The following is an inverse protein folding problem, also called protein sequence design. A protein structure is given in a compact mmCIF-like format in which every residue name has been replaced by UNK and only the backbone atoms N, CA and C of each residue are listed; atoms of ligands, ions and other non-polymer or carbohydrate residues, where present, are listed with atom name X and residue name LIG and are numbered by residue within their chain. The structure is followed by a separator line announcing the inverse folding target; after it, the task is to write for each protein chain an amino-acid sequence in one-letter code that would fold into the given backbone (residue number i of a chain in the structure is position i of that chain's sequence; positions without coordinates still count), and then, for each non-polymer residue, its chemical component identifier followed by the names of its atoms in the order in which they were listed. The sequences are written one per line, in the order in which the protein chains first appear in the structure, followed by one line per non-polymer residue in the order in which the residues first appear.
data_IF_751184277970
#
_entry.id   IF_751184277970
#
_cell.length_a   1.000
_cell.length_b   1.000
_cell.length_c   1.000
_cell.angle_alpha   90.00
_cell.angle_beta   90.00
_cell.angle_gamma   90.00
#
_symmetry.space_group_name_H-M   'P 1'
#
loop_
_entity.id
_entity.type
_entity.pdbx_description
1 polymer ?
#
# COMPACT_ATOMS: atom_id res chain seq x y z
N UNK A 1 3.34 30.99 2.54
CA UNK A 1 3.66 31.41 0.84
C UNK A 1 2.94 30.33 0.37
N UNK A 2 2.25 30.38 -0.74
CA UNK A 2 1.90 28.94 -1.40
C UNK A 2 1.75 29.71 -3.23
N UNK A 3 3.09 27.90 -3.55
CA UNK A 3 2.99 28.17 -4.97
C UNK A 3 2.22 26.78 -5.65
N UNK A 4 1.77 27.16 -6.63
CA UNK A 4 0.69 25.76 -7.67
C UNK A 4 1.16 26.07 -9.12
N UNK A 5 1.57 25.02 -9.63
CA UNK A 5 2.26 24.58 -10.90
C UNK A 5 3.21 26.20 -11.27
N UNK A 6 4.01 26.02 -10.36
CA UNK A 6 5.43 26.91 -10.93
C UNK A 6 6.51 26.26 -11.02
N UNK A 7 7.02 26.58 -12.13
CA UNK A 7 8.96 25.91 -12.00
C UNK A 7 10.13 26.79 -12.19
N UNK A 8 10.50 26.59 -11.71
CA UNK A 8 11.79 27.24 -11.37
C UNK A 8 13.19 26.90 -12.33
N UNK A 9 13.14 27.45 -13.26
CA UNK A 9 14.57 26.50 -14.34
C UNK A 9 15.59 27.99 -14.00
N UNK A 10 16.64 26.77 -14.21
CA UNK A 10 18.02 27.68 -14.08
C UNK A 10 18.54 28.73 -13.60
N UNK A 11 18.08 28.99 -12.08
CA UNK A 11 18.18 29.63 -11.50
C UNK A 11 18.94 29.41 -9.83
N UNK A 12 19.61 30.59 -9.78
CA UNK A 12 20.03 30.87 -8.21
C UNK A 12 19.60 31.15 -7.51
N UNK A 13 19.18 30.53 -6.18
CA UNK A 13 18.54 30.65 -4.85
C UNK A 13 20.01 30.73 -3.62
N UNK A 14 20.25 32.44 -3.53
CA UNK A 14 21.21 32.38 -2.24
C UNK A 14 20.83 33.35 -1.13
N UNK A 15 20.84 32.59 -0.14
CA UNK A 15 20.96 33.00 1.59
C UNK A 15 19.25 33.67 1.75
N UNK A 16 18.86 32.66 1.09
CA UNK A 16 16.92 32.85 0.88
C UNK A 16 16.40 31.88 2.11
N UNK A 17 15.42 32.42 2.61
CA UNK A 17 14.52 32.02 3.75
C UNK A 17 13.52 31.47 3.03
N UNK A 18 12.78 29.99 3.41
CA UNK A 18 11.48 29.40 2.90
C UNK A 18 10.68 28.88 4.01
N UNK A 19 9.96 30.31 4.33
CA UNK A 19 9.23 29.65 5.91
C UNK A 19 7.60 29.51 5.52
N UNK A 20 6.75 28.57 5.90
CA UNK A 20 5.22 28.42 6.02
C UNK A 20 5.58 28.23 4.41
N UNK A 21 5.55 27.73 3.52
CA UNK A 21 5.33 27.14 2.34
C UNK A 21 4.81 26.08 2.03
N UNK A 22 3.84 26.03 0.93
CA UNK A 22 2.78 25.22 0.37
C UNK A 22 3.35 24.91 -1.01
N UNK A 23 3.26 23.88 -1.57
CA UNK A 23 3.52 24.02 -3.13
C UNK A 23 3.14 22.63 -3.94
N UNK A 24 2.35 23.19 -4.99
CA UNK A 24 1.45 22.01 -5.08
C UNK A 24 2.09 22.30 -7.05
N UNK A 25 2.32 20.73 -7.54
CA UNK A 25 2.97 21.09 -9.12
C UNK A 25 4.23 21.80 -9.68
N UNK A 26 4.97 21.88 -8.15
CA UNK A 26 6.31 23.28 -8.25
C UNK A 26 7.27 22.31 -7.95
N UNK A 27 8.44 22.58 -8.97
CA UNK A 27 9.22 21.95 -8.85
C UNK A 27 10.74 23.12 -9.68
N UNK A 28 11.94 23.03 -8.52
CA UNK A 28 13.08 23.30 -9.05
C UNK A 28 14.11 22.76 -10.13
N UNK A 29 14.30 23.02 -10.96
CA UNK A 29 14.73 22.44 -12.35
C UNK A 29 16.41 23.42 -12.58
N UNK A 30 17.45 22.14 -12.48
CA UNK A 30 18.39 22.78 -12.60
C UNK A 30 19.24 24.17 -12.15
N UNK A 31 18.35 24.14 -10.76
CA UNK A 31 18.93 25.51 -9.95
C UNK A 31 20.04 25.45 -8.76
N UNK A 32 20.96 26.15 -8.59
CA UNK A 32 21.78 26.56 -7.17
C UNK A 32 21.17 26.85 -6.69
N UNK A 33 21.11 26.15 -5.21
CA UNK A 33 20.49 26.34 -4.08
C UNK A 33 21.45 26.50 -2.89
N UNK A 34 22.34 27.81 -2.24
CA UNK A 34 23.37 28.32 -1.59
C UNK A 34 22.80 29.07 -0.04
N UNK A 35 22.86 28.64 0.71
CA UNK A 35 22.79 28.81 2.13
C UNK A 35 21.47 28.92 2.56
N UNK A 36 20.39 28.10 2.02
CA UNK A 36 19.37 28.75 2.15
C UNK A 36 18.56 27.90 3.72
N UNK A 37 17.59 28.28 3.79
CA UNK A 37 16.85 28.07 4.71
C UNK A 37 15.23 27.34 4.39
N UNK A 38 14.85 25.77 4.57
CA UNK A 38 13.61 25.47 4.36
C UNK A 38 13.05 25.38 5.92
N UNK A 39 11.82 26.39 6.09
CA UNK A 39 11.61 25.74 7.59
C UNK A 39 9.54 25.65 7.75
N UNK A 40 9.13 24.80 7.61
CA UNK A 40 8.07 24.44 7.91
C UNK A 40 7.62 24.47 5.99
N UNK A 41 8.46 23.56 5.73
CA UNK A 41 7.76 23.65 4.11
C UNK A 41 7.77 22.23 3.56
N UNK A 42 6.68 22.06 2.42
CA UNK A 42 6.68 20.35 1.84
C UNK A 42 7.49 20.53 0.38
N UNK A 43 8.37 21.45 0.84
CA UNK A 43 9.56 21.25 -0.77
C UNK A 43 10.07 19.78 -0.27
N UNK A 44 10.17 18.65 -0.27
CA UNK A 44 10.86 17.78 -0.41
C UNK A 44 11.92 17.35 -1.34
N UNK A 45 12.59 16.16 -1.45
CA UNK A 45 13.66 16.32 -2.19
C UNK A 45 13.44 15.95 -3.56
N UNK A 46 12.05 15.03 -3.91
CA UNK A 46 11.96 15.23 -5.49
C UNK A 46 11.37 16.25 -5.77
N UNK A 47 11.13 17.59 -5.21
CA UNK A 47 10.71 18.39 -6.18
C UNK A 47 12.22 19.42 -6.53
N UNK A 48 13.22 19.24 -6.36
CA UNK A 48 14.60 19.58 -6.90
C UNK A 48 15.21 18.89 -7.92
N UNK A 49 15.17 18.87 -9.02
CA UNK A 49 15.79 18.28 -10.20
C UNK A 49 16.68 18.65 -11.05
N UNK A 50 17.95 18.02 -10.65
CA UNK A 50 19.46 18.00 -11.26
C UNK A 50 19.85 19.48 -10.37
N UNK A 51 19.61 19.66 -9.25
CA UNK A 51 19.46 21.32 -8.25
C UNK A 51 20.88 20.82 -7.82
N UNK A 52 21.28 21.82 -7.72
CA UNK A 52 22.95 21.57 -6.72
C UNK A 52 22.32 22.55 -5.11
N UNK A 53 22.36 21.95 -4.47
CA UNK A 53 21.91 22.10 -2.36
C UNK A 53 23.53 22.34 -2.10
N UNK A 54 23.49 23.68 -1.61
CA UNK A 54 25.08 23.53 -1.01
C UNK A 54 24.49 24.56 0.24
N UNK A 55 25.04 24.02 1.60
CA UNK A 55 24.69 24.20 2.91
C UNK A 55 23.45 24.91 2.94
N UNK A 56 22.49 24.09 2.84
CA UNK A 56 20.83 24.79 2.89
C UNK A 56 20.17 23.55 4.02
N UNK A 57 19.52 23.74 5.28
CA UNK A 57 18.89 23.09 5.96
C UNK A 57 17.50 23.05 6.05
N UNK A 58 16.83 22.04 6.11
CA UNK A 58 15.52 21.66 6.39
C UNK A 58 14.71 21.49 7.64
N UNK A 59 14.06 22.28 8.23
CA UNK A 59 13.76 22.40 9.35
C UNK A 59 12.01 22.26 9.61
N UNK A 60 11.48 21.47 10.73
CA UNK A 60 10.06 20.97 10.48
C UNK A 60 9.12 21.02 9.40
N UNK A 61 9.81 20.22 8.27
CA UNK A 61 9.34 19.73 7.53
C UNK A 61 7.58 19.68 7.71
N UNK A 62 6.79 19.74 6.42
CA UNK A 62 5.25 19.67 6.84
C UNK A 62 4.96 18.07 6.93
N UNK A 63 4.43 17.44 7.54
CA UNK A 63 4.06 16.44 7.66
C UNK A 63 2.88 15.75 6.64
N UNK A 64 2.84 15.37 5.51
CA UNK A 64 1.88 14.86 4.42
C UNK A 64 2.32 13.61 3.90
N UNK A 65 1.17 12.98 3.27
CA UNK A 65 1.38 11.63 2.81
C UNK A 65 1.62 12.26 0.84
N UNK A 66 2.74 11.83 0.27
CA UNK A 66 2.90 11.58 -0.78
C UNK A 66 2.03 11.16 -2.22
N UNK A 67 0.99 10.40 -1.65
CA UNK A 67 -0.42 10.66 -2.45
C UNK A 67 -1.30 11.53 -2.42
N UNK A 68 -0.75 12.83 -1.89
CA UNK A 68 -1.74 13.95 -1.93
C UNK A 68 -1.34 14.88 -2.90
N UNK A 69 -0.44 14.52 -3.72
CA UNK A 69 0.75 15.74 -4.13
C UNK A 69 1.35 15.19 -5.81
N UNK A 70 0.76 14.28 -6.04
CA UNK A 70 1.52 13.43 -7.31
C UNK A 70 0.01 13.20 -8.25
N UNK A 71 -0.33 13.22 -8.79
CA UNK A 71 -1.89 13.62 -9.62
C UNK A 71 -1.88 12.51 -10.74
N UNK A 72 -0.64 11.93 -10.97
CA UNK A 72 -0.44 10.86 -12.18
C UNK A 72 -0.69 9.78 -12.13
N UNK A 73 -0.83 9.41 -10.76
CA UNK A 73 -0.75 8.28 -9.70
C UNK A 73 -2.13 8.18 -9.31
N UNK A 74 -2.93 8.79 -8.69
CA UNK A 74 -3.98 9.28 -8.22
C UNK A 74 -4.93 8.93 -8.53
N UNK A 75 -4.98 8.71 -10.18
CA UNK A 75 -6.58 8.12 -10.54
C UNK A 75 -6.17 6.43 -10.78
N UNK A 76 -4.86 6.20 -10.62
CA UNK A 76 -4.95 4.70 -10.85
C UNK A 76 -5.35 4.13 -9.71
N UNK A 77 -4.61 4.69 -8.64
CA UNK A 77 -5.14 3.79 -7.22
C UNK A 77 -6.15 3.91 -6.68
N UNK A 78 -7.04 4.88 -7.18
CA UNK A 78 -8.52 5.04 -6.52
C UNK A 78 -9.22 4.17 -7.60
N UNK A 79 -9.18 3.90 -8.82
CA UNK A 79 -9.32 2.84 -9.97
C UNK A 79 -9.12 1.33 -9.30
N UNK A 80 -8.08 1.09 -8.86
CA UNK A 80 -7.63 -0.18 -8.48
C UNK A 80 -8.66 -0.25 -6.81
N UNK A 81 -8.61 0.68 -5.74
CA UNK A 81 -9.82 0.38 -4.96
C UNK A 81 -10.93 0.31 -5.34
N UNK A 82 -11.25 1.15 -6.18
CA UNK A 82 -13.00 0.92 -6.67
C UNK A 82 -13.10 -0.31 -7.35
N UNK A 83 -11.89 -0.94 -7.94
CA UNK A 83 -11.94 -2.30 -8.81
C UNK A 83 -12.02 -3.67 -7.54
N UNK A 84 -10.89 -3.24 -6.78
CA UNK A 84 -11.16 -4.08 -5.67
C UNK A 84 -12.48 -4.13 -4.75
N UNK A 85 -13.25 -3.13 -4.53
CA UNK A 85 -14.20 -3.43 -4.12
C UNK A 85 -15.48 -3.86 -4.52
N UNK A 86 -15.88 -3.48 -6.14
CA UNK A 86 -16.24 -4.33 -7.16
C UNK A 86 -16.05 -5.64 -7.29
N UNK A 87 -14.84 -6.12 -6.86
CA UNK A 87 -14.73 -7.68 -7.16
C UNK A 87 -15.66 -8.39 -6.03
N UNK A 88 -15.94 -7.63 -4.77
CA UNK A 88 -16.92 -8.01 -3.75
C UNK A 88 -18.18 -9.00 -4.10
N UNK A 89 -18.73 -8.02 -5.06
CA UNK A 89 -19.87 -8.07 -5.54
C UNK A 89 -20.71 -9.01 -6.24
N UNK A 90 -19.73 -9.96 -6.73
CA UNK A 90 -20.13 -11.32 -7.38
C UNK A 90 -19.78 -12.70 -6.19
N UNK A 91 -19.31 -12.27 -5.51
CA UNK A 91 -19.08 -13.33 -4.48
C UNK A 91 -20.17 -13.37 -3.74
N UNK A 92 -20.66 -12.19 -3.39
CA UNK A 92 -21.79 -11.44 -2.85
C UNK A 92 -23.45 -12.34 -3.18
N UNK A 93 -23.12 -11.42 -4.59
CA UNK A 93 -24.50 -12.08 -5.29
C UNK A 93 -24.60 -13.62 -5.86
N UNK A 94 -23.40 -14.59 -5.98
CA UNK A 94 -23.18 -15.80 -5.69
C UNK A 94 -23.93 -16.25 -4.13
N UNK A 95 -23.68 -15.75 -3.15
CA UNK A 95 -23.58 -16.18 -1.70
C UNK A 95 -25.34 -16.07 -1.52
N UNK A 96 -25.71 -15.20 -1.95
CA UNK A 96 -27.48 -14.65 -1.85
C UNK A 96 -28.32 -15.77 -2.79
N UNK A 97 -27.84 -15.96 -4.21
CA UNK A 97 -28.70 -17.00 -4.85
C UNK A 97 -28.12 -18.51 -4.56
N UNK A 98 -26.97 -18.92 -3.52
CA UNK A 98 -27.27 -20.29 -2.88
C UNK A 98 -27.77 -20.46 -2.14
N UNK A 99 -27.81 -18.89 -0.96
CA UNK A 99 -28.68 -18.76 0.01
C UNK A 99 -30.29 -19.19 -0.68
N UNK A 100 -30.81 -18.30 -1.21
CA UNK A 100 -32.06 -18.90 -1.97
C UNK A 100 -32.21 -20.18 -2.67
N UNK A 101 -31.56 -20.74 -3.45
CA UNK A 101 -31.44 -22.25 -3.58
C UNK A 101 -31.54 -23.80 -2.73
N UNK A 102 -30.25 -23.33 -1.97
CA UNK A 102 -30.13 -24.72 -0.94
C UNK A 102 -30.90 -23.79 0.61
N UNK A 103 -31.08 -22.79 0.85
CA UNK A 103 -31.66 -22.23 2.43
C UNK A 103 -30.77 -22.25 3.04
N UNK A 104 -30.80 -21.46 3.97
CA UNK A 104 -29.97 -20.92 5.04
C UNK A 104 -29.61 -21.99 6.04
N UNK A 105 -30.49 -23.13 6.19
CA UNK A 105 -30.15 -23.99 7.52
C UNK A 105 -28.99 -24.97 6.62
N UNK A 106 -29.16 -25.43 5.61
CA UNK A 106 -28.70 -26.69 5.06
C UNK A 106 -27.10 -25.84 4.51
N UNK A 107 -27.20 -25.01 4.17
CA UNK A 107 -25.79 -23.94 3.88
C UNK A 107 -24.79 -24.23 5.19
N UNK A 108 -25.64 -23.70 6.58
CA UNK A 108 -24.77 -23.75 7.95
C UNK A 108 -24.53 -25.34 7.85
N UNK A 109 -25.18 -26.18 7.52
CA UNK A 109 -24.48 -27.64 7.88
C UNK A 109 -23.47 -28.05 7.08
N UNK A 110 -23.44 -27.68 5.80
CA UNK A 110 -22.67 -28.03 4.58
C UNK A 110 -21.63 -27.44 4.63
N UNK A 111 -21.26 -25.91 5.09
CA UNK A 111 -20.07 -25.46 5.78
C UNK A 111 -19.53 -25.85 6.70
N UNK A 112 -19.98 -26.45 7.54
CA UNK A 112 -19.31 -27.47 8.95
C UNK A 112 -19.27 -28.23 8.56
N UNK A 113 -19.84 -29.34 8.14
CA UNK A 113 -19.54 -30.89 7.96
C UNK A 113 -18.71 -30.81 6.87
N UNK A 114 -18.44 -30.34 5.72
CA UNK A 114 -17.09 -30.53 4.63
C UNK A 114 -15.86 -30.12 5.08
N UNK A 115 -15.50 -29.46 5.98
CA UNK A 115 -14.36 -29.01 6.35
C UNK A 115 -13.73 -30.21 7.53
N UNK A 116 -14.87 -30.39 8.15
CA UNK A 116 -14.63 -32.04 8.96
C UNK A 116 -14.32 -32.98 8.77
N UNK A 117 -15.21 -33.22 7.38
CA UNK A 117 -14.62 -34.71 6.62
C UNK A 117 -13.37 -34.72 6.02
N UNK A 118 -13.09 -33.57 5.39
CA UNK A 118 -11.51 -33.58 4.98
C UNK A 118 -10.49 -32.92 6.16
N UNK A 119 -11.02 -32.48 7.20
CA UNK A 119 -9.60 -32.66 8.26
C UNK A 119 -9.18 -34.43 8.14
N UNK A 120 -10.66 -34.59 8.38
CA UNK A 120 -10.69 -36.04 9.22
C UNK A 120 -9.98 -37.18 7.87
N UNK A 121 -10.30 -37.00 6.91
CA UNK A 121 -9.30 -37.79 5.81
C UNK A 121 -7.98 -37.28 5.82
N UNK A 122 -7.68 -36.06 5.92
CA UNK A 122 -6.45 -35.69 5.97
C UNK A 122 -5.92 -36.49 6.85
N UNK A 123 -6.40 -36.24 8.25
CA UNK A 123 -5.48 -36.96 9.59
C UNK A 123 -5.08 -38.17 9.46
N UNK A 124 -6.58 -38.95 8.79
CA UNK A 124 -6.37 -40.93 8.36
C UNK A 124 -5.36 -41.21 7.24
N UNK A 125 -5.36 -40.47 6.68
CA UNK A 125 -4.46 -40.24 5.92
C UNK A 125 -2.65 -39.94 5.37
N UNK A 126 -2.70 -39.00 6.74
CA UNK A 126 -1.40 -38.55 7.06
C UNK A 126 -0.83 -39.80 7.70
N UNK A 127 -2.02 -40.35 9.19
CA UNK A 127 -1.25 -41.10 10.08
C UNK A 127 -0.90 -42.19 9.68
N UNK A 128 -1.87 -42.89 8.15
CA UNK A 128 -1.21 -44.03 7.56
C UNK A 128 -0.08 -43.74 7.52
N UNK A 129 0.42 -43.01 6.38
CA UNK A 129 1.31 -42.59 5.45
C UNK A 129 2.74 -42.65 6.58
N UNK A 130 2.30 -42.07 8.11
CA UNK A 130 3.50 -42.01 8.71
C UNK A 130 3.75 -43.37 9.67
N UNK A 131 2.79 -44.21 9.31
CA UNK A 131 3.09 -45.35 9.93
C UNK A 131 3.70 -46.24 8.83
N UNK A 132 3.87 -46.04 7.75
CA UNK A 132 4.25 -46.41 6.75
C UNK A 132 6.35 -46.01 6.28
N UNK A 133 6.61 -44.63 6.91
CA UNK A 133 7.75 -43.66 6.97
C UNK A 133 8.39 -44.67 8.05
N UNK A 134 9.85 -45.47 7.29
CA UNK A 134 10.96 -46.31 8.45
C UNK A 134 11.11 -45.38 9.57
N UNK A 135 11.57 -44.09 9.56
CA UNK A 135 11.96 -42.97 10.64
C UNK A 135 10.83 -43.06 11.76
N UNK A 136 10.00 -43.13 11.92
CA UNK A 136 8.84 -43.53 12.24
C UNK A 136 8.61 -44.47 12.76
N UNK A 137 8.86 -45.73 12.43
CA UNK A 137 8.33 -46.97 13.16
C UNK A 137 8.76 -47.28 13.84
N UNK A 138 10.14 -46.72 14.17
CA UNK A 138 11.11 -47.50 15.79
C UNK A 138 10.98 -46.37 16.83
N UNK A 139 9.91 -45.63 16.89
CA UNK A 139 9.53 -44.82 17.87
C UNK A 139 7.75 -45.13 18.21
N UNK A 140 7.63 -45.45 17.50
CA UNK A 140 5.79 -45.54 17.69
C UNK A 140 5.33 -47.07 18.38
N UNK A 141 6.51 -48.33 17.89
CA UNK A 141 6.25 -49.80 18.54
C UNK A 141 6.92 -50.10 19.68
N UNK A 142 7.86 -48.79 20.55
CA UNK A 142 8.64 -49.25 21.45
C UNK A 142 7.60 -48.98 22.50
#
# INVERSE_FOLDING_TARGET
MKFKEVRFEDSLFEECYFEDVTSSETFFENCTIISTVFYNTDLYEHKFINCRLINSTFLEEKEGCHLDFEEDNDFLIYLVSFLGSLSVLPGNIISALLMDKIGRIKMIGITKVVPILLASSALVGGGLLALRLPETRDQVLM
#
